data_IF_816272588838
#
_entry.id   IF_816272588838
#
_cell.length_a   1.000
_cell.length_b   1.000
_cell.length_c   1.000
_cell.angle_alpha   90.00
_cell.angle_beta   90.00
_cell.angle_gamma   90.00
#
_symmetry.space_group_name_H-M   'P 1'
#
loop_
_entity.id
_entity.type
_entity.pdbx_description
1 polymer ?
#
# COMPACT_ATOMS: atom_id res chain seq x y z
N UNK A 1 -33.18 -1.38 1.24
CA UNK A 1 -32.55 -2.61 0.11
C UNK A 1 -31.02 -2.47 0.41
N UNK A 2 -30.65 -3.83 0.92
CA UNK A 2 -29.18 -3.98 1.49
C UNK A 2 -28.98 -4.36 0.43
N UNK A 3 -27.94 -3.39 -0.22
CA UNK A 3 -26.81 -3.83 -1.11
C UNK A 3 -25.85 -5.03 -0.41
N UNK A 4 -26.05 -6.33 -0.69
CA UNK A 4 -25.45 -7.27 -0.49
C UNK A 4 -23.77 -6.40 -1.18
N UNK A 5 -22.98 -6.25 -0.36
CA UNK A 5 -21.77 -5.89 -0.94
C UNK A 5 -21.27 -7.22 -1.10
N UNK A 6 -21.16 -6.97 -2.27
CA UNK A 6 -20.55 -8.04 -3.12
C UNK A 6 -18.89 -8.27 -2.14
N UNK A 7 -18.72 -9.69 -1.82
CA UNK A 7 -17.55 -9.94 -1.44
C UNK A 7 -16.20 -10.01 -2.28
N UNK A 8 -15.32 -8.13 -1.91
CA UNK A 8 -14.72 -7.95 -2.70
C UNK A 8 -13.33 -8.42 -2.13
N UNK A 9 -12.13 -8.90 -2.80
CA UNK A 9 -10.89 -8.72 -1.75
C UNK A 9 -10.31 -7.72 -2.68
N UNK A 10 -9.48 -6.82 -1.28
CA UNK A 10 -8.94 -5.81 -1.64
C UNK A 10 -7.71 -6.43 -1.07
N UNK A 11 -6.64 -6.84 -2.49
CA UNK A 11 -5.61 -6.76 -2.09
C UNK A 11 -4.60 -5.17 -2.07
N UNK A 12 -3.28 -5.36 -1.53
CA UNK A 12 -2.35 -3.79 -0.98
C UNK A 12 -1.09 -4.23 -0.63
N UNK A 13 -0.18 -3.38 -0.87
CA UNK A 13 0.65 -3.67 -1.17
C UNK A 13 1.72 -2.35 -0.53
N UNK A 14 2.86 -1.92 0.60
CA UNK A 14 3.12 -1.67 0.99
C UNK A 14 4.98 -1.11 0.75
N UNK A 15 5.32 -0.68 0.38
CA UNK A 15 6.89 -0.43 -0.44
C UNK A 15 7.39 0.75 0.76
N UNK A 16 8.18 0.23 1.41
CA UNK A 16 8.93 1.03 2.96
C UNK A 16 10.47 1.26 2.39
N UNK A 17 11.02 2.69 2.99
CA UNK A 17 12.36 2.44 3.11
C UNK A 17 12.93 1.01 4.34
N UNK A 18 14.18 0.57 3.70
CA UNK A 18 14.74 -0.24 4.66
C UNK A 18 15.76 0.95 5.43
N UNK A 19 15.45 0.67 6.88
CA UNK A 19 16.33 1.19 8.07
C UNK A 19 17.69 0.79 7.84
N UNK A 20 18.34 1.76 8.00
CA UNK A 20 20.17 1.01 8.32
C UNK A 20 20.41 0.59 9.47
N UNK A 21 19.63 1.45 9.95
CA UNK A 21 20.60 1.57 11.73
C UNK A 21 18.78 1.16 12.77
N UNK A 22 19.38 0.58 14.01
CA UNK A 22 18.20 0.68 14.74
C UNK A 22 18.23 1.69 15.44
N UNK A 23 16.74 1.76 15.51
CA UNK A 23 15.49 2.98 15.75
C UNK A 23 15.11 4.29 14.76
N UNK A 24 16.14 3.78 13.18
CA UNK A 24 15.48 4.43 12.46
C UNK A 24 13.62 3.93 11.85
N UNK A 25 13.03 5.07 11.82
CA UNK A 25 11.72 5.00 11.37
C UNK A 25 11.52 3.87 9.73
N UNK A 26 10.62 3.71 9.93
CA UNK A 26 10.00 3.07 8.95
C UNK A 26 9.33 4.19 8.01
N UNK A 27 9.16 4.44 6.93
CA UNK A 27 7.77 5.56 6.22
C UNK A 27 7.58 4.71 5.53
N UNK A 28 6.23 4.58 4.73
CA UNK A 28 5.28 4.81 3.82
C UNK A 28 6.29 5.39 2.34
N UNK A 29 6.13 4.25 1.19
CA UNK A 29 7.26 4.85 0.29
C UNK A 29 6.39 5.04 -1.08
N UNK A 30 5.56 3.47 -1.35
CA UNK A 30 4.51 3.48 -2.30
C UNK A 30 3.31 3.04 -1.43
N UNK A 31 1.82 3.18 -1.76
CA UNK A 31 1.09 2.49 -1.60
C UNK A 31 0.36 1.97 -2.84
N UNK A 32 0.35 0.40 -3.00
CA UNK A 32 -1.04 -0.03 -3.87
C UNK A 32 -2.08 -0.92 -3.24
N UNK A 33 -3.04 -0.64 -3.77
CA UNK A 33 -4.13 -1.16 -3.90
C UNK A 33 -5.12 -1.70 -5.36
N UNK A 34 -5.53 -2.81 -4.78
CA UNK A 34 -6.30 -3.50 -6.31
C UNK A 34 -7.55 -4.31 -5.42
N UNK A 35 -8.55 -3.93 -6.05
CA UNK A 35 -10.33 -4.42 -6.12
C UNK A 35 -10.27 -5.58 -6.81
N UNK A 36 -10.91 -6.49 -6.37
CA UNK A 36 -10.89 -8.11 -7.00
C UNK A 36 -12.63 -8.58 -6.51
N UNK A 37 -12.87 -8.73 -7.93
CA UNK A 37 -14.16 -10.17 -8.07
C UNK A 37 -13.72 -11.26 -7.62
N UNK A 38 -14.27 -11.55 -6.37
CA UNK A 38 -13.37 -13.24 -6.51
C UNK A 38 -14.06 -14.09 -7.04
N UNK A 39 -14.96 -13.63 -7.39
CA UNK A 39 -15.94 -14.98 -8.43
C UNK A 39 -15.29 -15.24 -9.49
N UNK A 40 -14.74 -13.81 -10.37
CA UNK A 40 -14.59 -13.87 -11.67
C UNK A 40 -13.32 -13.65 -11.67
N UNK A 41 -12.29 -13.44 -10.17
CA UNK A 41 -10.97 -12.96 -10.65
C UNK A 41 -10.20 -12.09 -11.64
N UNK A 42 -11.23 -10.75 -11.45
CA UNK A 42 -10.98 -10.13 -12.48
C UNK A 42 -11.02 -8.49 -11.35
N UNK A 43 -10.17 -7.47 -11.69
CA UNK A 43 -9.50 -6.26 -11.38
C UNK A 43 -11.05 -5.75 -11.70
N UNK A 44 -11.38 -4.80 -11.04
CA UNK A 44 -12.36 -4.05 -10.58
C UNK A 44 -12.30 -2.67 -10.44
N UNK A 45 -11.02 -2.37 -9.25
CA UNK A 45 -10.53 -1.23 -9.29
C UNK A 45 -8.96 -1.37 -8.77
N UNK A 46 -7.89 -0.43 -9.31
CA UNK A 46 -6.82 -0.07 -8.40
C UNK A 46 -6.35 1.28 -8.76
N UNK A 47 -5.34 1.47 -7.34
CA UNK A 47 -4.72 2.55 -6.92
C UNK A 47 -3.76 2.25 -6.47
N UNK A 48 -2.31 3.06 -7.13
CA UNK A 48 -1.19 3.16 -7.16
C UNK A 48 -0.43 4.81 -6.84
N UNK A 49 -0.36 4.85 -6.05
CA UNK A 49 0.52 6.49 -5.45
C UNK A 49 2.09 6.01 -4.87
N UNK A 50 2.70 6.84 -5.03
CA UNK A 50 3.95 6.93 -4.70
C UNK A 50 3.16 8.29 -3.17
N UNK A 51 4.33 7.88 -2.25
CA UNK A 51 4.03 8.97 -0.99
C UNK A 51 5.29 9.34 -0.41
N UNK A 52 5.24 11.14 -0.18
CA UNK A 52 6.51 11.41 0.42
C UNK A 52 6.35 11.21 1.38
N UNK A 53 7.77 10.95 1.96
CA UNK A 53 8.18 10.64 3.37
C UNK A 53 8.08 12.51 4.24
N UNK A 54 8.21 12.33 5.60
CA UNK A 54 8.42 13.22 6.19
C UNK A 54 10.06 13.64 6.40
N UNK A 55 10.60 12.74 6.17
CA UNK A 55 12.20 12.49 5.79
C UNK A 55 12.49 11.92 4.92
N UNK A 56 13.39 12.67 3.62
CA UNK A 56 13.25 12.77 2.15
C UNK A 56 14.99 11.84 2.30
N UNK A 57 15.58 11.86 3.43
CA UNK A 57 16.89 11.37 3.51
C UNK A 57 16.77 9.87 3.85
N UNK A 58 15.02 9.33 4.49
CA UNK A 58 15.06 8.32 4.28
C UNK A 58 15.18 7.16 2.51
N UNK A 59 15.23 8.00 1.87
CA UNK A 59 14.93 7.58 0.05
C UNK A 59 16.44 8.12 0.07
N UNK A 60 17.00 6.68 -1.17
CA UNK A 60 18.48 7.12 -1.41
C UNK A 60 18.36 8.13 -3.01
N UNK A 61 19.59 9.23 -3.08
CA UNK A 61 19.41 9.31 -4.65
C UNK A 61 19.15 9.02 -5.74
N UNK A 62 20.18 7.78 -5.72
CA UNK A 62 19.54 6.58 -6.53
C UNK A 62 18.93 5.14 -5.42
N UNK A 63 18.37 4.60 -6.23
CA UNK A 63 17.53 3.53 -5.88
C UNK A 63 19.00 2.38 -5.88
N UNK A 64 19.03 1.47 -5.24
CA UNK A 64 19.98 0.25 -5.20
C UNK A 64 19.23 -0.81 -6.22
N UNK A 65 17.92 -0.62 -6.36
CA UNK A 65 17.28 -1.74 -7.64
C UNK A 65 17.15 -0.64 -8.84
N UNK A 66 16.95 -1.48 -10.34
CA UNK A 66 17.07 -1.13 -11.18
C UNK A 66 14.80 -1.05 -10.98
N UNK A 67 14.79 0.10 -11.15
CA UNK A 67 13.45 0.70 -10.81
C UNK A 67 12.57 0.89 -9.46
N UNK A 68 13.39 0.91 -8.81
CA UNK A 68 13.55 1.35 -7.21
C UNK A 68 12.90 3.17 -7.36
N UNK A 69 12.84 3.02 -5.98
CA UNK A 69 11.93 4.32 -5.29
C UNK A 69 13.18 5.28 -5.34
N UNK A 70 13.33 6.47 -6.48
CA UNK A 70 14.13 7.28 -5.89
C UNK A 70 13.88 8.63 -5.33
N UNK A 71 14.80 9.30 -4.32
CA UNK A 71 14.53 10.99 -3.73
C UNK A 71 13.67 11.50 -4.88
N UNK A 72 14.10 11.82 -6.13
CA UNK A 72 13.20 12.90 -6.71
C UNK A 72 11.96 12.37 -7.26
N UNK A 73 11.79 11.16 -7.32
CA UNK A 73 10.31 10.60 -7.50
C UNK A 73 9.23 10.60 -6.47
N UNK A 74 9.83 10.70 -5.06
CA UNK A 74 9.15 11.20 -3.84
C UNK A 74 8.84 12.65 -3.60
N UNK A 75 9.92 13.02 -4.31
CA UNK A 75 9.68 14.75 -3.89
C UNK A 75 8.88 15.41 -4.23
N UNK A 76 7.75 15.33 -5.32
CA UNK A 76 6.40 16.13 -6.04
C UNK A 76 5.51 14.62 -5.90
N UNK A 77 5.84 13.90 -4.80
CA UNK A 77 4.21 13.05 -4.34
C UNK A 77 3.72 13.67 -3.22
N UNK A 78 2.30 13.13 -2.83
CA UNK A 78 1.26 13.17 -1.60
C UNK A 78 2.31 13.33 -0.94
N UNK A 79 1.95 13.61 0.55
CA UNK A 79 2.12 13.00 1.77
C UNK A 79 1.11 11.99 1.80
N UNK A 80 1.17 11.58 3.25
CA UNK A 80 0.72 10.24 3.62
C UNK A 80 -0.79 10.94 3.81
N UNK A 81 -1.26 11.77 4.61
CA UNK A 81 -2.16 12.82 5.29
C UNK A 81 -3.04 13.28 3.94
N UNK A 82 -2.26 13.63 3.03
CA UNK A 82 -2.89 13.96 1.98
C UNK A 82 -3.69 12.76 0.64
N UNK A 83 -3.54 11.74 1.28
CA UNK A 83 -4.09 10.36 0.70
C UNK A 83 -4.59 9.51 1.53
N UNK A 84 -4.76 10.33 2.83
CA UNK A 84 -5.34 8.59 4.09
C UNK A 84 -6.55 8.50 3.53
N UNK A 85 -7.37 9.88 3.50
CA UNK A 85 -9.28 9.87 2.83
C UNK A 85 -9.18 8.85 1.86
N UNK A 86 -8.56 8.78 0.96
CA UNK A 86 -8.64 7.92 -0.41
C UNK A 86 -8.34 6.29 -0.27
N UNK A 87 -7.34 6.15 0.28
CA UNK A 87 -6.68 5.12 1.01
C UNK A 87 -7.66 4.36 1.99
N UNK A 88 -8.50 5.20 2.58
CA UNK A 88 -9.42 4.80 4.06
C UNK A 88 -10.87 4.71 2.47
N UNK A 89 -11.12 5.32 2.08
CA UNK A 89 -12.24 4.86 1.08
C UNK A 89 -12.14 3.33 0.10
N UNK A 90 -10.94 2.91 0.16
CA UNK A 90 -10.93 2.05 -0.81
C UNK A 90 -11.29 0.79 0.31
N UNK A 91 -10.36 0.97 0.99
CA UNK A 91 -10.05 -0.25 2.37
C UNK A 91 -11.03 -0.30 2.95
N UNK A 92 -12.21 0.72 3.65
CA UNK A 92 -12.84 1.08 4.36
C UNK A 92 -14.16 -0.42 3.84
N UNK A 93 -14.61 -1.11 4.97
CA UNK A 93 -15.89 -1.91 4.53
C UNK A 93 -15.99 -3.47 3.59
N UNK A 94 -14.30 -3.01 3.04
CA UNK A 94 -14.35 -4.43 1.63
C UNK A 94 -12.51 -5.41 2.55
N UNK A 95 -11.81 -4.44 3.50
CA UNK A 95 -11.31 -5.71 4.21
C UNK A 95 -12.33 -6.40 5.15
N UNK A 96 -11.58 -7.85 5.22
CA UNK A 96 -11.80 -9.13 5.50
C UNK A 96 -10.15 -9.40 6.25
N UNK A 97 -9.83 -8.88 7.27
CA UNK A 97 -8.32 -8.99 7.53
C UNK A 97 -8.11 -10.13 7.85
N UNK A 98 -7.11 -11.01 6.79
CA UNK A 98 -6.41 -12.06 6.42
C UNK A 98 -5.03 -12.17 6.67
N UNK A 99 -4.67 -12.31 7.53
CA UNK A 99 -3.17 -12.61 7.63
C UNK A 99 -2.17 -13.82 7.03
N UNK A 100 -1.63 -13.49 5.79
CA UNK A 100 -0.88 -14.59 4.74
C UNK A 100 0.94 -14.28 5.40
N UNK A 101 0.88 -14.99 5.86
CA UNK A 101 2.34 -14.83 6.31
C UNK A 101 3.58 -15.94 5.16
N UNK A 102 4.16 -15.95 4.71
CA UNK A 102 4.77 -16.53 3.59
C UNK A 102 3.72 -17.49 2.64
N UNK A 103 3.77 -18.52 2.39
CA UNK A 103 2.58 -19.41 1.57
C UNK A 103 1.66 -19.61 1.91
N UNK A 104 1.16 -18.83 3.80
CA UNK A 104 0.26 -19.57 4.24
C UNK A 104 -0.76 -18.57 4.71
N UNK A 105 -2.11 -18.69 4.31
CA UNK A 105 -3.42 -17.86 4.78
C UNK A 105 -3.33 -18.38 6.33
N UNK A 106 -2.95 -17.54 7.54
CA UNK A 106 -3.29 -17.58 8.63
C UNK A 106 -5.16 -16.97 8.88
N UNK A 107 -6.19 -17.50 8.68
CA UNK A 107 -7.65 -16.41 9.61
C UNK A 107 -6.75 -16.37 11.18
N UNK A 108 -7.36 -14.99 11.15
CA UNK A 108 -7.19 -14.57 12.70
C UNK A 108 -8.64 -14.60 12.94
N UNK A 109 -8.93 -15.52 14.23
CA UNK A 109 -9.90 -15.98 14.57
C UNK A 109 -10.98 -14.57 15.28
#
# INVERSE_FOLDING_TARGET
>A
MKQEMANEIVFFDLETNVPRKAGQKFWVLEFGAMVVCPRKLVELESYCTLIRPGDLTAVGVKSGRVHGITRGAVLEAPTFEEVADKIFGILNGRIQPRVIRGSRLIQSE
#
